data_IF_044169003523
#
_entry.id   IF_044169003523
#
_cell.length_a   1.000
_cell.length_b   1.000
_cell.length_c   1.000
_cell.angle_alpha   90.00
_cell.angle_beta   90.00
_cell.angle_gamma   90.00
#
_symmetry.space_group_name_H-M   'P 1'
#
loop_
_entity.id
_entity.type
_entity.pdbx_description
1 polymer ?
#
# COMPACT_ATOMS: atom_id res chain seq x y z
N UNK A 1 -37.64 11.04 -32.35
CA UNK A 1 -36.44 11.23 -31.20
C UNK A 1 -35.70 11.98 -31.90
N UNK A 2 -34.98 13.17 -31.04
CA UNK A 2 -34.55 14.05 -31.63
C UNK A 2 -32.86 13.54 -30.88
N UNK A 3 -32.16 13.27 -32.21
CA UNK A 3 -30.97 12.96 -31.59
C UNK A 3 -29.61 13.44 -30.85
N UNK A 4 -30.02 14.43 -30.02
CA UNK A 4 -29.76 14.96 -28.83
C UNK A 4 -30.05 14.18 -27.70
N UNK A 5 -31.53 13.77 -27.25
CA UNK A 5 -32.27 12.50 -26.56
C UNK A 5 -31.53 10.71 -26.85
N UNK A 6 -30.63 10.72 -27.60
CA UNK A 6 -30.45 9.51 -27.84
C UNK A 6 -28.61 9.46 -27.47
N UNK A 7 -28.10 10.82 -27.57
CA UNK A 7 -26.80 11.02 -27.07
C UNK A 7 -26.70 11.10 -25.50
N UNK A 8 -27.95 12.08 -24.93
CA UNK A 8 -28.02 12.03 -23.45
C UNK A 8 -28.50 10.80 -23.05
N UNK A 9 -29.15 9.75 -23.38
CA UNK A 9 -29.32 8.15 -23.39
C UNK A 9 -28.37 7.00 -22.53
N UNK A 10 -27.46 7.62 -24.14
CA UNK A 10 -26.06 6.50 -23.83
C UNK A 10 -25.57 7.38 -22.87
N UNK A 11 -24.96 8.27 -22.75
CA UNK A 11 -24.16 9.08 -21.45
C UNK A 11 -24.97 8.54 -20.22
N UNK A 12 -26.25 8.78 -20.14
CA UNK A 12 -26.71 8.27 -18.72
C UNK A 12 -26.78 6.86 -18.51
N UNK A 13 -26.75 5.89 -19.54
CA UNK A 13 -26.28 4.38 -19.19
C UNK A 13 -24.88 4.19 -19.27
N UNK A 14 -23.96 5.12 -20.03
CA UNK A 14 -22.71 5.08 -19.80
C UNK A 14 -22.67 5.42 -17.92
N UNK A 15 -22.97 6.60 -17.41
CA UNK A 15 -22.64 7.22 -16.36
C UNK A 15 -23.49 6.31 -15.31
N UNK A 16 -24.66 5.30 -15.27
CA UNK A 16 -24.84 3.92 -14.77
C UNK A 16 -24.18 2.88 -15.07
N UNK A 17 -23.32 2.82 -15.76
CA UNK A 17 -22.78 1.52 -16.02
C UNK A 17 -20.77 1.70 -14.91
N UNK A 18 -20.59 3.28 -15.23
CA UNK A 18 -19.54 3.57 -14.91
C UNK A 18 -20.01 3.60 -13.28
N UNK A 19 -21.01 4.29 -12.74
CA UNK A 19 -21.24 4.37 -11.22
C UNK A 19 -22.10 2.56 -10.67
N UNK A 20 -22.04 1.71 -11.63
CA UNK A 20 -22.76 0.39 -11.07
C UNK A 20 -21.14 -0.67 -11.12
N UNK A 21 -20.00 -0.19 -12.19
CA UNK A 21 -19.33 -1.10 -12.08
C UNK A 21 -18.04 -0.80 -11.54
N UNK A 22 -18.20 0.14 -11.05
CA UNK A 22 -16.86 0.61 -10.00
C UNK A 22 -16.75 0.85 -8.43
N UNK A 23 -16.93 -0.64 -8.07
CA UNK A 23 -16.76 -0.90 -6.78
C UNK A 23 -15.82 -0.15 -5.74
N UNK A 24 -16.56 1.37 -4.74
CA UNK A 24 -15.84 1.51 -3.71
C UNK A 24 -15.13 0.31 -2.54
N UNK A 25 -14.24 -0.50 -2.76
CA UNK A 25 -14.03 -1.87 -2.33
C UNK A 25 -13.46 -1.39 -1.03
N UNK A 26 -12.55 -0.73 -0.77
CA UNK A 26 -11.75 -0.56 0.24
C UNK A 26 -12.35 0.94 1.13
N UNK A 27 -12.47 0.89 2.33
CA UNK A 27 -12.61 2.53 3.45
C UNK A 27 -11.89 3.26 3.27
N UNK A 28 -11.60 4.34 3.46
CA UNK A 28 -10.74 5.62 3.43
C UNK A 28 -9.93 5.34 4.66
N UNK A 29 -11.00 5.33 5.73
CA UNK A 29 -10.11 5.59 7.11
C UNK A 29 -9.13 4.48 7.36
N UNK A 30 -9.18 2.96 6.49
CA UNK A 30 -8.43 1.96 6.51
C UNK A 30 -6.91 2.43 5.99
N UNK A 31 -6.64 3.10 4.84
CA UNK A 31 -5.68 3.39 4.24
C UNK A 31 -4.88 4.52 5.46
N UNK A 32 -5.84 4.79 6.36
CA UNK A 32 -5.46 6.36 7.01
C UNK A 32 -4.41 5.48 7.88
N UNK A 33 -5.24 4.30 8.46
CA UNK A 33 -4.99 3.53 9.83
C UNK A 33 -3.68 3.43 9.50
N UNK A 34 -3.41 2.20 7.62
CA UNK A 34 -2.40 1.35 7.22
C UNK A 34 -1.09 2.65 6.98
N UNK A 35 -1.59 4.31 6.97
CA UNK A 35 -0.46 4.72 7.21
C UNK A 35 0.09 5.83 8.32
N UNK A 36 -0.49 5.25 9.47
CA UNK A 36 -0.09 5.20 11.25
C UNK A 36 0.60 4.47 11.56
N UNK A 37 -0.05 3.14 10.89
CA UNK A 37 1.19 1.92 11.81
C UNK A 37 2.20 1.74 11.10
N UNK A 38 2.44 2.61 9.60
CA UNK A 38 3.48 2.57 9.21
C UNK A 38 4.68 3.41 9.99
N UNK A 39 4.08 4.52 9.67
CA UNK A 39 4.65 5.71 10.25
C UNK A 39 5.12 4.77 11.87
N UNK A 40 4.48 4.22 12.81
CA UNK A 40 4.73 3.78 13.91
C UNK A 40 5.74 2.87 14.48
N UNK A 41 5.72 1.49 13.13
CA UNK A 41 6.52 0.86 12.83
C UNK A 41 7.85 1.18 12.27
N UNK A 42 8.26 2.34 11.85
CA UNK A 42 9.02 2.97 11.13
C UNK A 42 9.78 3.88 12.02
N UNK A 43 8.91 4.40 13.16
CA UNK A 43 10.30 5.15 14.51
C UNK A 43 10.12 3.95 15.44
N UNK A 44 9.21 3.03 15.59
CA UNK A 44 10.17 1.71 16.08
C UNK A 44 11.20 1.31 15.93
N UNK A 45 11.25 1.14 14.51
CA UNK A 45 12.78 0.37 13.91
C UNK A 45 13.74 1.65 13.92
N UNK A 46 13.27 2.98 13.74
CA UNK A 46 14.56 4.27 13.82
C UNK A 46 14.93 3.78 15.43
N UNK A 47 14.39 3.59 16.22
CA UNK A 47 14.30 3.92 17.88
C UNK A 47 15.82 2.45 18.07
N UNK A 48 15.64 1.03 17.67
CA UNK A 48 15.89 -0.16 17.91
C UNK A 48 17.53 0.62 16.65
N UNK A 49 17.41 1.03 15.73
CA UNK A 49 18.53 1.23 15.21
C UNK A 49 20.05 2.22 16.11
N UNK A 50 19.11 3.17 16.76
CA UNK A 50 19.75 4.52 17.29
C UNK A 50 19.77 3.51 18.59
N UNK A 51 19.30 2.29 19.17
CA UNK A 51 19.92 1.86 20.52
C UNK A 51 21.08 1.00 20.06
N UNK A 52 21.10 0.47 19.02
CA UNK A 52 21.94 -0.77 18.80
C UNK A 52 23.49 -0.42 18.56
N UNK A 53 24.46 0.40 19.20
CA UNK A 53 25.08 1.24 19.50
C UNK A 53 26.59 0.99 17.99
N UNK A 54 25.66 1.12 16.77
CA UNK A 54 26.14 1.20 15.31
C UNK A 54 26.56 2.77 14.90
N UNK A 55 27.99 2.58 15.28
CA UNK A 55 28.46 3.74 14.74
C UNK A 55 28.24 4.15 13.16
N UNK A 56 27.47 5.18 13.97
CA UNK A 56 27.13 6.05 12.29
C UNK A 56 28.66 6.51 11.94
N UNK A 57 29.31 5.91 10.83
CA UNK A 57 30.38 6.16 10.25
C UNK A 57 29.93 7.72 9.14
N UNK A 58 30.39 8.91 9.06
CA UNK A 58 29.83 9.69 8.97
C UNK A 58 29.94 9.87 7.24
N UNK A 59 30.26 8.64 6.87
CA UNK A 59 30.64 8.64 5.50
C UNK A 59 29.88 7.53 4.43
N UNK A 60 28.95 6.66 5.86
CA UNK A 60 28.51 5.48 5.31
C UNK A 60 27.34 4.80 5.37
N UNK A 61 26.19 5.43 5.50
CA UNK A 61 25.09 5.01 5.93
C UNK A 61 24.34 4.10 6.20
N UNK A 62 25.32 2.69 6.15
CA UNK A 62 24.79 1.47 6.63
C UNK A 62 26.22 0.65 7.66
N UNK A 63 25.75 0.30 8.53
CA UNK A 63 26.98 -0.39 8.87
C UNK A 63 26.79 -1.59 8.23
N UNK A 64 28.37 -1.89 8.16
CA UNK A 64 28.80 -3.43 7.62
C UNK A 64 28.23 -4.79 8.75
N UNK A 65 27.48 -4.38 9.33
CA UNK A 65 27.00 -5.20 10.35
C UNK A 65 25.56 -4.89 11.16
N UNK A 66 25.12 -5.08 10.12
CA UNK A 66 23.32 -5.30 11.03
C UNK A 66 23.62 -6.66 11.45
N UNK A 67 23.60 -6.79 12.89
CA UNK A 67 23.70 -8.24 13.80
C UNK A 67 22.26 -8.68 13.48
N UNK A 68 22.17 -9.65 12.99
CA UNK A 68 20.96 -10.44 12.90
C UNK A 68 20.01 -10.23 13.68
N UNK A 69 20.45 -10.36 15.10
CA UNK A 69 19.37 -9.50 16.21
C UNK A 69 18.24 -8.37 15.65
N UNK A 70 19.11 -7.14 14.79
CA UNK A 70 18.53 -6.19 14.79
C UNK A 70 17.80 -6.39 13.31
N UNK A 71 18.03 -7.32 12.57
CA UNK A 71 17.53 -7.46 11.38
C UNK A 71 16.12 -8.26 11.74
N UNK A 72 16.24 -9.43 12.31
CA UNK A 72 14.97 -9.90 12.54
C UNK A 72 14.10 -8.99 13.74
N UNK A 73 14.22 -8.37 14.61
CA UNK A 73 13.47 -7.14 15.37
C UNK A 73 12.66 -6.53 14.25
N UNK A 74 13.08 -5.51 13.20
CA UNK A 74 12.77 -4.87 12.12
C UNK A 74 11.67 -5.82 11.28
N UNK A 75 12.23 -7.17 10.94
CA UNK A 75 11.20 -7.71 10.35
C UNK A 75 10.08 -7.97 10.77
N UNK A 76 10.25 -8.38 12.35
CA UNK A 76 8.97 -8.53 13.27
C UNK A 76 8.04 -7.60 13.24
N UNK A 77 8.26 -5.98 13.28
CA UNK A 77 8.29 -5.27 13.40
C UNK A 77 7.24 -4.88 12.13
N UNK A 78 7.73 -4.98 11.07
CA UNK A 78 7.31 -4.99 9.26
C UNK A 78 5.94 -6.22 9.84
N UNK A 79 6.16 -7.40 9.58
CA UNK A 79 5.31 -8.37 9.99
C UNK A 79 4.10 -8.04 10.66
N UNK A 80 4.10 -7.30 12.03
CA UNK A 80 3.28 -6.56 12.78
C UNK A 80 2.32 -5.74 12.17
N UNK A 81 3.17 -4.69 11.45
CA UNK A 81 2.63 -3.53 10.53
C UNK A 81 1.54 -4.03 9.78
N UNK A 82 2.05 -5.16 8.59
CA UNK A 82 1.29 -6.06 7.43
C UNK A 82 0.26 -6.40 8.22
N UNK A 83 0.20 -7.35 9.22
CA UNK A 83 -0.89 -8.03 9.90
C UNK A 83 -2.07 -6.83 10.84
N UNK A 84 -1.30 -5.49 11.03
CA UNK A 84 -2.27 -4.78 11.54
C UNK A 84 -3.46 -3.88 10.56
N UNK A 85 -2.50 -3.60 9.70
CA UNK A 85 -3.25 -2.96 8.30
C UNK A 85 -3.99 -3.79 7.58
N UNK A 86 -3.81 -4.96 7.40
CA UNK A 86 -4.50 -6.18 7.08
C UNK A 86 -5.64 -6.14 7.67
N UNK A 87 -5.45 -6.69 9.08
CA UNK A 87 -6.99 -6.88 9.65
C UNK A 87 -7.73 -5.63 10.09
N UNK A 88 -7.36 -4.58 10.08
CA UNK A 88 -7.95 -3.30 10.45
C UNK A 88 -8.93 -2.57 9.09
N UNK A 89 -7.91 -3.30 7.79
CA UNK A 89 -9.04 -3.04 6.60
C UNK A 89 -10.06 -3.82 6.02
N UNK A 90 -9.63 -5.05 6.48
CA UNK A 90 -10.62 -5.76 6.44
C UNK A 90 -11.91 -5.81 7.27
N UNK A 91 -11.79 -5.29 8.24
CA UNK A 91 -12.71 -5.09 9.36
C UNK A 91 -13.81 -3.80 9.59
N UNK A 92 -12.29 -2.43 8.85
CA UNK A 92 -13.84 -1.42 8.43
C UNK A 92 -14.23 -1.57 7.09
N UNK A 93 -13.75 -2.43 6.23
CA UNK A 93 -14.42 -2.43 4.83
C UNK A 93 -15.38 -3.00 5.29
N UNK A 94 -15.36 -3.98 6.02
CA UNK A 94 -16.64 -5.25 6.42
C UNK A 94 -17.77 -4.77 6.62
N UNK A 95 -17.50 -3.59 7.73
CA UNK A 95 -18.34 -2.75 8.83
C UNK A 95 -18.74 -1.81 7.77
N UNK A 96 -17.97 -0.88 7.20
CA UNK A 96 -18.86 -0.15 5.82
C UNK A 96 -19.92 -0.42 4.73
N UNK A 97 -19.64 -1.98 4.50
CA UNK A 97 -20.04 -2.92 3.49
C UNK A 97 -21.67 -3.52 3.49
N UNK A 98 -21.44 -3.97 5.32
CA UNK A 98 -22.66 -4.12 5.59
C UNK A 98 -23.75 -3.07 6.09
N UNK A 99 -23.51 -1.98 6.41
CA UNK A 99 -24.07 -0.19 6.67
C UNK A 99 -24.81 -0.39 5.41
N UNK A 100 -24.57 -1.06 3.58
CA UNK A 100 -24.78 -0.28 2.80
C UNK A 100 -25.47 -2.06 2.12
N UNK A 101 -26.04 -3.09 2.92
CA UNK A 101 -27.03 -4.35 2.71
C UNK A 101 -25.60 -4.74 1.35
N UNK A 102 -24.59 -4.47 1.06
CA UNK A 102 -23.92 -5.29 0.39
C UNK A 102 -23.36 -6.75 1.02
N UNK A 103 -23.21 -7.78 0.36
CA UNK A 103 -22.11 -8.50 0.56
C UNK A 103 -20.86 -8.13 0.61
N UNK A 104 -19.96 -8.58 1.77
CA UNK A 104 -18.39 -8.46 1.76
C UNK A 104 -17.37 -8.76 0.80
N UNK A 105 -18.13 -10.20 0.42
CA UNK A 105 -17.40 -10.97 -0.34
C UNK A 105 -17.87 -11.05 -2.30
N UNK A 106 -17.80 -10.77 -2.95
CA UNK A 106 -18.43 -10.75 -4.33
C UNK A 106 -17.45 -11.08 -5.06
N UNK A 107 -17.67 -11.55 -6.64
CA UNK A 107 -16.58 -11.87 -7.55
C UNK A 107 -15.69 -11.07 -8.17
N UNK A 108 -16.23 -10.05 -8.30
CA UNK A 108 -15.50 -8.43 -8.25
C UNK A 108 -14.45 -8.16 -7.41
N UNK A 109 -14.27 -8.30 -5.97
CA UNK A 109 -13.42 -8.39 -4.89
C UNK A 109 -12.53 -9.56 -4.89
N UNK A 110 -13.00 -10.58 -5.11
CA UNK A 110 -12.19 -11.48 -5.37
C UNK A 110 -11.18 -11.34 -6.47
N UNK A 111 -12.20 -11.59 -7.73
CA UNK A 111 -11.00 -10.49 -8.85
C UNK A 111 -9.97 -10.02 -8.54
N UNK A 112 -10.40 -8.51 -8.38
CA UNK A 112 -9.47 -7.66 -7.45
C UNK A 112 -8.31 -8.57 -6.63
N UNK A 113 -8.76 -9.01 -5.53
CA UNK A 113 -7.45 -9.10 -4.93
C UNK A 113 -6.70 -10.40 -5.52
N UNK A 114 -7.20 -11.51 -6.28
CA UNK A 114 -6.54 -12.20 -7.51
C UNK A 114 -5.20 -11.52 -7.93
N UNK A 115 -5.80 -10.39 -8.74
CA UNK A 115 -4.82 -9.72 -9.54
C UNK A 115 -4.14 -8.76 -8.76
N UNK A 116 -4.24 -8.59 -6.94
CA UNK A 116 -3.45 -7.87 -6.36
C UNK A 116 -1.99 -9.25 -5.12
N UNK A 117 -2.63 -10.01 -5.45
CA UNK A 117 -2.34 -11.12 -4.49
C UNK A 117 -0.83 -11.34 -5.60
N UNK A 118 -1.04 -11.68 -6.69
CA UNK A 118 0.38 -12.17 -8.18
C UNK A 118 1.19 -11.36 -7.77
N UNK A 119 1.23 -10.04 -7.46
CA UNK A 119 2.29 -8.86 -7.69
C UNK A 119 2.73 -9.03 -5.47
N UNK A 120 1.70 -8.91 -4.95
CA UNK A 120 2.21 -8.98 -3.43
C UNK A 120 2.82 -10.55 -2.79
N UNK A 121 2.57 -11.27 -3.74
CA UNK A 121 3.37 -13.16 -3.09
C UNK A 121 4.72 -12.73 -3.80
N UNK A 122 4.71 -12.29 -5.28
CA UNK A 122 6.18 -12.17 -5.83
C UNK A 122 7.16 -11.31 -5.03
N UNK A 123 6.68 -10.25 -4.71
CA UNK A 123 7.19 -8.92 -4.05
C UNK A 123 7.84 -9.65 -2.71
N UNK A 124 6.66 -10.07 -1.99
CA UNK A 124 6.98 -10.74 -0.80
C UNK A 124 8.12 -11.60 -0.61
N UNK A 125 8.26 -12.87 -1.23
CA UNK A 125 8.78 -13.57 -1.52
C UNK A 125 10.53 -13.01 -2.77
N UNK A 126 11.01 -12.11 -2.81
CA UNK A 126 11.81 -11.66 -3.44
C UNK A 126 12.27 -10.81 -2.38
N UNK A 127 11.72 -10.21 -1.82
CA UNK A 127 11.83 -9.58 -0.50
C UNK A 127 12.94 -10.47 0.43
N UNK A 128 12.21 -11.47 0.64
CA UNK A 128 12.81 -12.64 1.95
C UNK A 128 13.66 -13.35 0.95
N UNK A 129 14.20 -13.47 -0.52
CA UNK A 129 15.45 -13.77 -0.62
C UNK A 129 16.46 -12.60 -0.48
N UNK A 130 16.18 -11.48 -0.65
CA UNK A 130 17.07 -10.34 0.14
C UNK A 130 17.80 -10.61 1.16
N UNK A 131 16.62 -10.49 1.93
CA UNK A 131 17.13 -10.96 3.83
C UNK A 131 17.76 -11.60 3.91
N UNK A 132 17.64 -12.49 3.33
CA UNK A 132 18.05 -14.03 3.62
C UNK A 132 19.68 -14.00 3.14
N UNK A 133 19.88 -13.04 1.79
CA UNK A 133 21.56 -12.68 1.59
C UNK A 133 22.24 -11.62 2.48
N UNK A 134 21.48 -11.06 2.73
CA UNK A 134 21.77 -9.83 3.89
C UNK A 134 21.41 -8.69 2.71
N UNK A 135 21.01 -8.36 2.06
CA UNK A 135 20.81 -7.57 1.29
C UNK A 135 19.34 -6.49 1.63
N UNK A 136 19.80 -5.99 2.53
CA UNK A 136 18.85 -5.46 3.37
C UNK A 136 17.84 -3.97 2.85
N UNK A 137 18.85 -3.33 1.81
CA UNK A 137 19.00 -1.94 1.74
C UNK A 137 17.95 -1.80 0.46
N UNK A 138 17.49 -3.23 -0.32
CA UNK A 138 16.95 -3.31 -1.37
C UNK A 138 14.97 -3.90 -0.64
N UNK A 139 15.05 -4.13 0.07
CA UNK A 139 13.46 -4.28 0.71
C UNK A 139 13.01 -3.43 0.92
N UNK A 140 13.67 -1.94 0.98
CA UNK A 140 12.04 -1.18 1.02
C UNK A 140 11.60 -0.70 -0.32
N UNK A 141 12.50 -0.57 -1.73
CA UNK A 141 12.54 -0.88 -2.97
C UNK A 141 11.46 -1.49 -3.95
N UNK A 142 11.41 -3.01 -3.16
CA UNK A 142 11.09 -3.85 -3.55
C UNK A 142 9.97 -4.19 -3.34
N UNK A 143 9.22 -3.83 -1.56
CA UNK A 143 8.14 -3.88 -0.88
C UNK A 143 7.32 -2.63 -1.29
N UNK A 144 7.82 -1.22 -2.39
CA UNK A 144 7.10 -0.28 -2.34
C UNK A 144 6.58 -0.46 -4.04
N UNK A 145 7.38 -1.22 -4.66
CA UNK A 145 7.33 -1.58 -6.19
C UNK A 145 6.16 -2.56 -6.20
N UNK A 146 6.30 -3.84 -5.45
CA UNK A 146 5.26 -4.80 -5.87
C UNK A 146 4.18 -4.71 -5.23
N UNK A 147 4.33 -3.56 -4.28
CA UNK A 147 2.76 -3.31 -3.47
C UNK A 147 2.04 -2.11 -4.68
N UNK A 148 3.10 -1.28 -5.09
CA UNK A 148 2.71 -0.14 -6.18
C UNK A 148 2.34 -1.05 -7.40
N UNK A 149 2.73 -2.24 -7.79
CA UNK A 149 2.28 -2.79 -8.99
C UNK A 149 0.85 -3.77 -8.48
N UNK A 150 0.62 -3.92 -7.53
CA UNK A 150 -0.48 -4.37 -7.17
C UNK A 150 -1.49 -3.76 -6.80
N UNK A 151 -1.10 -1.74 -6.35
CA UNK A 151 -2.51 -1.15 -6.26
C UNK A 151 -2.80 -0.85 -7.99
N UNK A 152 -1.87 -0.61 -8.76
CA UNK A 152 -2.12 -0.88 -10.26
C UNK A 152 -3.03 -1.83 -10.77
N UNK A 153 -2.29 -2.76 -10.58
CA UNK A 153 -3.12 -4.28 -10.96
C UNK A 153 -5.20 -4.47 -10.44
N UNK A 154 -5.35 -3.91 -9.48
CA UNK A 154 -5.86 -3.65 -8.67
C UNK A 154 -6.93 -2.50 -8.90
N UNK A 155 -6.30 -1.35 -9.56
CA UNK A 155 -7.08 -0.58 -10.15
C UNK A 155 -8.14 -0.41 -11.02
N UNK A 156 -8.13 -1.35 -12.16
CA UNK A 156 -8.87 -1.70 -13.09
C UNK A 156 -10.59 -1.87 -12.64
N UNK A 157 -10.72 -2.24 -11.31
CA UNK A 157 -12.17 -2.26 -10.83
C UNK A 157 -12.12 -1.58 -10.16
N UNK A 158 -11.45 -0.48 -9.20
CA UNK A 158 -11.50 -0.08 -8.30
C UNK A 158 -11.40 1.86 -8.56
N UNK A 159 -11.72 2.85 -7.66
CA UNK A 159 -11.34 4.28 -7.88
C UNK A 159 -10.66 4.41 -8.19
N UNK A 160 -10.34 5.36 -9.42
CA UNK A 160 -9.14 6.11 -10.20
C UNK A 160 -7.75 5.97 -9.32
N UNK A 161 -8.10 6.70 -8.39
CA UNK A 161 -7.30 7.06 -7.03
C UNK A 161 -6.61 6.57 -6.51
N UNK A 162 -6.68 5.25 -6.74
CA UNK A 162 -6.04 4.06 -6.05
C UNK A 162 -4.70 3.71 -7.45
N UNK A 163 -4.84 3.69 -8.96
CA UNK A 163 -4.02 4.12 -9.47
C UNK A 163 -2.97 4.74 -9.41
N UNK A 164 -2.95 6.20 -9.35
CA UNK A 164 -1.94 6.94 -8.92
C UNK A 164 -1.08 6.84 -7.65
N UNK A 165 -2.17 6.40 -6.51
CA UNK A 165 -1.20 5.72 -5.09
C UNK A 165 -0.08 4.90 -5.86
N UNK A 166 -0.39 3.98 -6.82
CA UNK A 166 0.39 2.31 -6.84
C UNK A 166 1.24 2.73 -7.86
N UNK A 167 1.16 4.56 -9.04
CA UNK A 167 2.06 4.48 -9.72
C UNK A 167 3.21 5.83 -8.81
N UNK A 168 2.90 6.38 -7.68
CA UNK A 168 3.34 7.22 -6.57
C UNK A 168 4.48 5.55 -5.56
N UNK A 169 4.06 4.87 -5.98
CA UNK A 169 4.76 3.74 -5.13
C UNK A 169 5.83 2.79 -5.78
N UNK A 170 5.11 2.98 -7.04
CA UNK A 170 6.49 2.90 -8.30
C UNK A 170 7.55 3.32 -8.39
N UNK A 171 7.01 4.39 -8.64
CA UNK A 171 8.24 5.90 -8.60
C UNK A 171 9.07 5.91 -7.34
N UNK A 172 8.74 6.06 -6.26
CA UNK A 172 9.37 6.31 -4.80
C UNK A 172 9.88 4.91 -4.66
N UNK A 173 9.35 3.55 -5.08
CA UNK A 173 9.94 2.54 -4.80
C UNK A 173 11.76 2.58 -6.12
N UNK A 174 11.39 2.55 -7.06
CA UNK A 174 12.49 3.09 -8.69
C UNK A 174 13.47 3.90 -7.88
N UNK A 175 13.45 5.00 -6.95
CA UNK A 175 13.92 5.97 -6.82
C UNK A 175 15.13 5.09 -5.41
N UNK A 176 14.46 4.84 -4.72
CA UNK A 176 15.04 3.84 -3.31
C UNK A 176 15.47 2.60 -3.86
N UNK A 177 15.48 2.02 -5.18
CA UNK A 177 16.49 1.74 -6.10
C UNK A 177 18.00 1.91 -6.01
N UNK A 178 17.58 3.15 -6.55
CA UNK A 178 18.78 3.73 -6.98
C UNK A 178 19.50 4.69 -5.51
N UNK A 179 18.85 4.96 -4.67
CA UNK A 179 19.31 5.29 -3.44
C UNK A 179 19.19 4.19 -2.67
N UNK A 180 19.46 3.29 -2.35
CA UNK A 180 19.08 2.27 -1.13
C UNK A 180 19.37 2.54 0.02
N UNK A 181 19.97 3.35 1.00
CA UNK A 181 20.09 3.66 2.09
C UNK A 181 19.28 4.87 2.77
N UNK A 182 18.89 5.34 1.95
CA UNK A 182 17.14 6.03 2.38
C UNK A 182 16.19 5.19 2.58
N UNK A 183 16.26 3.87 2.41
CA UNK A 183 14.95 2.99 2.46
C UNK A 183 14.12 3.40 2.97
N UNK A 184 13.99 4.07 4.40
CA UNK A 184 13.45 4.12 6.04
C UNK A 184 12.35 5.19 5.22
N UNK A 185 12.93 6.68 4.25
CA UNK A 185 12.74 7.54 3.90
C UNK A 185 11.49 7.39 3.05
N UNK A 186 12.06 6.53 1.74
CA UNK A 186 11.04 6.35 0.91
C UNK A 186 9.72 5.51 1.29
N UNK A 187 10.18 4.77 2.32
CA UNK A 187 9.03 4.26 3.08
C UNK A 187 7.84 5.14 4.06
N UNK A 188 8.75 5.88 4.68
CA UNK A 188 8.01 7.35 5.13
C UNK A 188 6.87 7.58 4.21
N UNK A 189 7.49 8.00 3.41
CA UNK A 189 6.95 8.64 1.92
C UNK A 189 5.80 7.83 1.26
N UNK A 190 6.17 6.39 1.13
CA UNK A 190 5.06 5.67 0.58
C UNK A 190 3.86 4.82 1.24
N UNK A 191 4.49 4.07 2.37
CA UNK A 191 3.33 3.41 3.56
C UNK A 191 2.83 4.45 3.84
N UNK A 192 3.39 5.67 4.55
CA UNK A 192 3.25 6.56 5.87
C UNK A 192 2.23 7.71 4.94
N UNK A 193 3.23 8.41 4.47
CA UNK A 193 2.08 9.72 3.84
C UNK A 193 1.03 9.86 2.71
N UNK A 194 1.32 8.63 1.33
CA UNK A 194 0.56 8.51 0.69
C UNK A 194 -0.87 8.32 1.12
N UNK A 195 -0.37 7.00 1.91
CA UNK A 195 -1.57 6.30 2.29
C UNK A 195 -2.03 7.16 3.42
N UNK A 196 -2.04 7.88 4.10
CA UNK A 196 -2.96 9.32 5.01
C UNK A 196 -3.31 9.60 4.42
N UNK A 197 -2.57 10.33 3.32
CA UNK A 197 -3.07 11.19 2.10
C UNK A 197 -4.29 10.79 1.40
N UNK A 198 -4.22 9.63 0.73
CA UNK A 198 -4.93 8.72 -0.20
C UNK A 198 -6.50 8.76 0.90
N UNK A 199 -6.13 8.13 2.21
CA UNK A 199 -7.50 7.75 2.91
C UNK A 199 -7.88 8.85 3.30
N UNK A 200 -7.25 9.83 3.96
CA UNK A 200 -8.35 11.25 3.75
C UNK A 200 -9.16 11.84 2.58
N UNK A 201 -8.49 11.86 1.69
CA UNK A 201 -9.55 11.97 0.05
C UNK A 201 -10.26 10.65 0.36
N UNK A 202 -9.75 10.03 0.69
CA UNK A 202 -11.14 8.74 0.03
C UNK A 202 -12.10 9.09 0.81
N UNK A 203 -12.03 9.14 2.20
CA UNK A 203 -13.09 9.39 3.51
C UNK A 203 -13.67 10.74 3.15
N UNK A 204 -13.28 11.76 3.10
CA UNK A 204 -13.49 13.33 2.65
C UNK A 204 -14.40 13.38 2.04
N UNK A 205 -14.12 13.11 0.94
CA UNK A 205 -14.44 13.08 -0.52
C UNK A 205 -15.46 12.30 -1.05
N UNK A 206 -15.62 11.01 -0.64
CA UNK A 206 -15.96 9.78 -0.95
C UNK A 206 -16.98 9.00 -0.56
N UNK A 207 -16.99 9.12 1.11
CA UNK A 207 -17.42 8.64 2.08
C UNK A 207 -18.43 9.05 2.81
N UNK A 208 -18.18 10.69 2.87
CA UNK A 208 -18.63 11.74 4.16
C UNK A 208 -19.22 12.98 2.94
#
# INVERSE_FOLDING_TARGET
>A
MKEKDLQSELSDLRSLMDRSTKFISLSGLSAMMAGIYALAGIALAWFLIIQSDIELDQYSSVPAEITDKLAIQIYIIAVVVLVASVLTAVWLTSKKVAKRGEKVWNAARMEVLGKMLTPLIAGGLLMNVFIFKGDYQYVASVSLVFYGLALVAGSYYTLSLIKYLGYFQIVLGLIAAIFPYYGLFFWIGGFGILHIIYGSILHFKYER
#
